data_IF_582707960841
#
_entry.id   IF_582707960841
#
_cell.length_a   1.000
_cell.length_b   1.000
_cell.length_c   1.000
_cell.angle_alpha   90.00
_cell.angle_beta   90.00
_cell.angle_gamma   90.00
#
_symmetry.space_group_name_H-M   'P 1'
#
loop_
_entity.id
_entity.type
_entity.pdbx_description
1 polymer ?
#
# COMPACT_ATOMS: atom_id res chain seq x y z
N UNK A 1 -3.35 -19.36 -11.11
CA UNK A 1 -4.17 -18.04 -12.12
C UNK A 1 -4.71 -18.74 -13.44
N UNK A 2 -5.34 -18.76 -13.77
CA UNK A 2 -6.11 -19.44 -15.53
C UNK A 2 -5.40 -18.95 -16.47
N UNK A 3 -4.32 -19.97 -17.23
CA UNK A 3 -3.84 -19.59 -18.28
C UNK A 3 -4.32 -19.21 -19.78
N UNK A 4 -4.21 -18.37 -20.32
CA UNK A 4 -4.61 -18.38 -21.72
C UNK A 4 -3.68 -18.24 -22.99
N UNK A 5 -3.82 -19.04 -23.88
CA UNK A 5 -2.77 -19.17 -25.61
C UNK A 5 -2.87 -17.42 -25.97
N UNK A 6 -3.93 -16.36 -25.45
CA UNK A 6 -3.92 -14.88 -26.13
C UNK A 6 -4.74 -14.09 -24.80
N UNK A 7 -4.56 -12.74 -25.24
CA UNK A 7 -5.71 -11.64 -24.55
C UNK A 7 -6.80 -11.71 -25.42
N UNK A 8 -7.38 -11.98 -26.43
CA UNK A 8 -7.99 -12.37 -27.13
C UNK A 8 -9.17 -13.45 -26.64
N UNK A 9 -8.53 -14.79 -25.95
CA UNK A 9 -9.04 -15.72 -25.87
C UNK A 9 -9.47 -15.82 -24.49
N UNK A 10 -8.84 -15.33 -24.01
CA UNK A 10 -9.40 -14.61 -21.99
C UNK A 10 -10.36 -13.46 -22.35
N UNK A 11 -10.60 -12.56 -23.32
CA UNK A 11 -11.73 -11.46 -23.39
C UNK A 11 -13.23 -12.05 -24.20
N UNK A 12 -12.94 -13.31 -25.11
CA UNK A 12 -13.63 -14.07 -25.92
C UNK A 12 -14.82 -14.83 -24.32
N UNK A 13 -13.99 -15.40 -23.55
CA UNK A 13 -13.87 -16.55 -22.35
C UNK A 13 -14.92 -15.48 -21.56
N UNK A 14 -14.56 -14.45 -21.13
CA UNK A 14 -15.12 -13.09 -20.28
C UNK A 14 -16.47 -12.40 -20.70
N UNK A 15 -16.48 -12.61 -22.25
CA UNK A 15 -17.52 -12.58 -23.01
C UNK A 15 -18.71 -13.64 -22.93
N UNK A 16 -18.64 -14.81 -22.64
CA UNK A 16 -19.29 -15.66 -22.97
C UNK A 16 -20.37 -15.61 -21.33
N UNK A 17 -19.78 -15.27 -20.01
CA UNK A 17 -20.50 -14.77 -19.06
C UNK A 17 -22.16 -13.91 -19.05
N UNK A 18 -21.25 -12.54 -19.69
CA UNK A 18 -22.34 -11.51 -20.15
C UNK A 18 -23.21 -11.67 -21.25
N UNK A 19 -22.79 -12.69 -22.38
CA UNK A 19 -23.68 -12.87 -22.72
C UNK A 19 -24.65 -13.90 -23.10
N UNK A 20 -24.43 -14.67 -22.07
CA UNK A 20 -25.28 -15.97 -21.53
C UNK A 20 -26.52 -15.58 -21.42
N UNK A 21 -27.92 -15.99 -21.99
CA UNK A 21 -29.14 -15.82 -22.14
C UNK A 21 -29.61 -15.75 -20.71
N UNK A 22 -29.83 -16.93 -20.17
CA UNK A 22 -30.41 -17.27 -18.38
C UNK A 22 -29.56 -16.22 -17.77
N UNK A 23 -28.46 -15.95 -17.69
CA UNK A 23 -27.62 -15.07 -16.54
C UNK A 23 -28.47 -13.68 -17.13
N UNK A 24 -28.80 -13.02 -18.19
CA UNK A 24 -28.79 -11.82 -19.05
C UNK A 24 -30.58 -11.61 -18.60
N UNK A 25 -31.20 -12.97 -18.62
CA UNK A 25 -32.66 -12.45 -18.42
C UNK A 25 -32.54 -12.74 -16.95
N UNK A 26 -32.09 -12.98 -16.20
CA UNK A 26 -32.36 -13.27 -14.39
C UNK A 26 -31.66 -11.22 -14.10
N UNK A 27 -30.52 -11.58 -14.57
CA UNK A 27 -30.13 -10.23 -14.11
C UNK A 27 -31.06 -8.75 -14.95
N UNK A 28 -31.81 -8.66 -15.74
CA UNK A 28 -32.49 -7.73 -16.03
C UNK A 28 -33.78 -8.09 -15.80
N UNK A 29 -34.07 -9.00 -14.84
CA UNK A 29 -35.68 -9.32 -14.52
C UNK A 29 -35.69 -9.28 -13.28
N UNK A 30 -35.56 -9.89 -12.44
CA UNK A 30 -35.76 -10.88 -11.13
C UNK A 30 -35.07 -9.69 -10.10
N UNK A 31 -33.75 -9.89 -10.70
CA UNK A 31 -32.32 -9.26 -10.08
C UNK A 31 -32.19 -7.74 -10.47
N UNK A 32 -32.92 -7.21 -11.26
CA UNK A 32 -32.57 -6.14 -11.29
C UNK A 32 -32.80 -4.62 -10.52
N UNK A 33 -33.87 -4.71 -9.56
CA UNK A 33 -34.31 -3.86 -8.98
C UNK A 33 -34.04 -4.13 -7.09
N UNK A 34 -33.91 -5.27 -7.27
CA UNK A 34 -32.77 -5.92 -6.11
C UNK A 34 -31.23 -5.58 -6.11
N UNK A 35 -30.74 -5.59 -6.86
CA UNK A 35 -29.18 -5.15 -7.27
C UNK A 35 -29.16 -3.73 -6.87
N UNK A 36 -30.05 -2.46 -7.73
CA UNK A 36 -29.78 -1.11 -7.44
C UNK A 36 -30.31 -0.95 -5.91
N UNK A 37 -31.08 -1.90 -5.36
CA UNK A 37 -31.01 -1.19 -4.40
C UNK A 37 -29.83 -1.81 -2.88
N UNK A 38 -29.48 -2.86 -3.49
CA UNK A 38 -28.30 -2.98 -2.94
C UNK A 38 -27.18 -2.58 -3.21
N UNK A 39 -27.01 -1.90 -4.17
CA UNK A 39 -25.88 -0.98 -4.76
C UNK A 39 -25.98 0.65 -3.80
N UNK A 40 -27.09 0.91 -4.29
CA UNK A 40 -27.72 2.26 -3.35
C UNK A 40 -27.24 2.08 -1.91
N UNK A 41 -27.46 1.01 -1.29
CA UNK A 41 -27.40 0.87 0.47
C UNK A 41 -25.74 0.95 0.22
N UNK A 42 -24.79 0.29 -0.10
CA UNK A 42 -23.59 0.09 -0.19
C UNK A 42 -22.70 1.01 -0.29
N UNK A 43 -23.51 2.11 -1.64
CA UNK A 43 -22.85 3.68 -1.69
C UNK A 43 -23.17 4.35 -0.86
N UNK A 44 -24.23 4.67 -0.23
CA UNK A 44 -24.79 5.49 0.72
C UNK A 44 -23.56 5.40 2.11
N UNK A 45 -22.88 4.68 2.15
CA UNK A 45 -21.63 4.57 3.21
C UNK A 45 -20.65 5.60 2.80
N UNK A 46 -20.94 5.87 1.43
CA UNK A 46 -19.68 6.77 0.98
C UNK A 46 -20.67 8.40 0.81
N UNK A 47 -21.81 8.64 0.99
CA UNK A 47 -22.54 9.79 0.74
C UNK A 47 -22.36 11.12 0.95
N UNK A 48 -21.13 11.21 2.32
CA UNK A 48 -20.64 12.29 2.15
C UNK A 48 -19.40 12.51 1.42
N UNK A 49 -19.03 11.52 0.86
CA UNK A 49 -18.01 12.08 -0.55
C UNK A 49 -18.90 11.87 -1.82
N UNK A 50 -19.77 10.94 -2.13
CA UNK A 50 -20.96 10.76 -3.35
C UNK A 50 -21.81 12.14 -3.48
N UNK A 51 -21.48 13.02 -3.76
CA UNK A 51 -22.11 14.07 -4.02
C UNK A 51 -22.29 14.08 -5.65
N UNK A 52 -23.58 15.24 -6.10
CA UNK A 52 -24.38 15.46 -7.28
C UNK A 52 -23.00 15.96 -8.35
N UNK A 53 -21.87 16.39 -8.00
CA UNK A 53 -21.20 17.37 -8.99
C UNK A 53 -19.87 16.21 -9.17
N UNK A 54 -19.90 14.81 -8.47
CA UNK A 54 -18.86 13.94 -8.39
C UNK A 54 -18.90 13.13 -9.98
N UNK A 55 -18.01 12.70 -10.63
CA UNK A 55 -17.51 12.28 -11.87
C UNK A 55 -17.34 10.63 -11.33
N UNK A 56 -18.63 9.86 -12.21
CA UNK A 56 -18.19 8.12 -11.32
C UNK A 56 -17.98 7.36 -12.79
N UNK A 57 -17.13 6.48 -12.44
CA UNK A 57 -16.94 5.10 -13.48
C UNK A 57 -16.97 3.81 -12.69
N UNK A 58 -18.17 3.20 -13.44
CA UNK A 58 -17.97 1.55 -13.00
C UNK A 58 -17.70 0.68 -14.08
N UNK A 59 -16.59 -0.12 -13.03
CA UNK A 59 -15.86 -1.07 -14.34
C UNK A 59 -16.38 -2.38 -13.81
N UNK A 60 -16.55 -2.59 -15.18
CA UNK A 60 -17.45 -4.39 -15.60
C UNK A 60 -18.29 -4.17 -14.77
N UNK A 61 -19.52 -3.33 -15.39
CA UNK A 61 -20.50 -2.62 -14.93
C UNK A 61 -21.90 -3.69 -15.52
N UNK A 62 -21.23 -4.80 -16.62
CA UNK A 62 -22.44 -5.67 -17.08
C UNK A 62 -23.39 -5.04 -17.40
N UNK A 63 -24.80 -4.89 -17.12
CA UNK A 63 -25.91 -4.57 -17.34
C UNK A 63 -26.25 -2.94 -16.56
N UNK A 64 -25.57 -2.21 -15.98
CA UNK A 64 -25.28 -1.05 -15.43
C UNK A 64 -26.30 -0.83 -13.92
N UNK A 65 -26.64 -2.17 -13.37
CA UNK A 65 -27.18 -1.50 -11.98
C UNK A 65 -26.66 -1.17 -10.98
N UNK A 66 -25.48 -0.87 -10.91
CA UNK A 66 -24.36 -0.05 -10.12
C UNK A 66 -24.37 1.80 -10.84
N UNK A 67 -24.79 1.46 -12.10
CA UNK A 67 -24.78 3.03 -12.44
C UNK A 67 -25.99 3.26 -12.33
N UNK A 68 -27.00 2.81 -12.47
CA UNK A 68 -28.30 3.14 -12.22
C UNK A 68 -28.59 3.47 -10.67
N UNK A 69 -28.11 2.94 -10.22
CA UNK A 69 -27.58 3.27 -8.03
C UNK A 69 -27.49 4.46 -7.86
N UNK A 70 -26.09 4.94 -8.39
CA UNK A 70 -25.50 5.94 -8.30
C UNK A 70 -26.16 7.05 -8.67
N UNK A 71 -26.75 7.00 -9.96
CA UNK A 71 -27.81 7.95 -10.88
C UNK A 71 -29.24 8.38 -10.35
N UNK A 72 -29.65 7.37 -9.63
CA UNK A 72 -30.75 7.11 -8.54
C UNK A 72 -30.49 8.05 -7.29
N UNK A 73 -29.17 7.97 -6.84
CA UNK A 73 -28.56 8.73 -5.92
C UNK A 73 -28.62 10.17 -6.02
N UNK A 74 -28.72 10.65 -7.26
CA UNK A 74 -28.68 11.94 -7.87
C UNK A 74 -26.99 12.61 -8.28
N UNK A 75 -26.52 11.51 -8.77
CA UNK A 75 -24.85 11.48 -9.10
C UNK A 75 -25.05 11.77 -10.91
N UNK A 76 -24.84 12.88 -10.88
CA UNK A 76 -25.05 13.29 -12.48
C UNK A 76 -24.04 12.66 -13.91
N UNK A 77 -23.05 12.77 -13.66
CA UNK A 77 -21.92 12.28 -14.10
C UNK A 77 -21.52 11.10 -13.92
N UNK A 78 -22.09 9.52 -14.45
CA UNK A 78 -21.98 8.15 -14.03
C UNK A 78 -21.76 7.25 -15.31
N UNK A 79 -20.64 6.92 -15.34
CA UNK A 79 -20.28 5.92 -16.73
C UNK A 79 -20.20 4.88 -16.31
N UNK A 80 -20.48 3.15 -17.21
CA UNK A 80 -20.22 2.18 -17.03
C UNK A 80 -19.44 1.71 -18.03
N UNK A 81 -18.65 0.60 -17.95
CA UNK A 81 -17.96 0.33 -19.24
C UNK A 81 -17.83 -1.39 -18.60
N UNK A 82 -18.63 -2.23 -19.85
CA UNK A 82 -17.78 -3.59 -20.11
C UNK A 82 -17.33 -3.93 -21.44
N UNK A 83 -16.69 -5.03 -21.45
CA UNK A 83 -16.47 -5.59 -22.87
C UNK A 83 -17.74 -6.02 -24.17
N UNK A 84 -18.78 -6.29 -22.76
CA UNK A 84 -20.28 -6.35 -23.60
C UNK A 84 -20.46 -5.17 -23.50
N UNK A 85 -21.31 -3.99 -24.32
CA UNK A 85 -22.10 -2.99 -23.56
C UNK A 85 -23.62 -3.22 -23.46
N UNK A 86 -24.02 -2.62 -22.75
CA UNK A 86 -25.63 -2.35 -22.76
C UNK A 86 -25.81 -0.88 -22.18
N UNK A 87 -26.76 -0.51 -23.34
CA UNK A 87 -27.41 0.76 -23.43
C UNK A 87 -28.26 1.08 -22.72
N UNK A 88 -28.39 2.22 -22.48
CA UNK A 88 -28.06 3.44 -22.27
C UNK A 88 -27.31 3.55 -20.84
N UNK A 89 -26.61 2.45 -20.20
CA UNK A 89 -26.09 2.73 -18.95
C UNK A 89 -24.80 2.21 -19.19
N UNK A 90 -24.43 1.06 -20.40
CA UNK A 90 -23.15 0.58 -19.95
C UNK A 90 -22.31 0.85 -21.59
N UNK A 91 -20.92 1.16 -21.89
CA UNK A 91 -20.07 1.46 -23.18
C UNK A 91 -19.37 0.13 -23.17
N UNK A 92 -19.12 0.29 -24.22
CA UNK A 92 -17.89 -0.96 -24.07
C UNK A 92 -17.01 -0.12 -24.02
N UNK A 93 -16.06 -1.12 -23.49
CA UNK A 93 -14.55 -0.75 -22.52
C UNK A 93 -13.71 -1.84 -21.77
N UNK A 94 -12.54 -1.64 -22.27
CA UNK A 94 -11.41 -2.63 -21.14
C UNK A 94 -10.64 -2.39 -20.29
N UNK A 95 -11.08 -3.15 -18.62
CA UNK A 95 -10.70 -2.43 -17.96
C UNK A 95 -8.76 -2.74 -17.58
N UNK A 96 -7.82 -3.23 -18.65
CA UNK A 96 -6.39 -2.83 -18.82
C UNK A 96 -6.35 -2.15 -19.17
N UNK A 97 -7.17 -1.23 -20.14
CA UNK A 97 -6.90 0.07 -21.19
C UNK A 97 -7.97 0.82 -21.18
N UNK A 98 -8.36 1.36 -20.35
CA UNK A 98 -9.43 2.85 -20.10
C UNK A 98 -9.00 3.67 -20.84
N UNK A 99 -10.08 4.28 -21.79
CA UNK A 99 -10.10 4.91 -22.84
C UNK A 99 -10.41 6.43 -22.36
N UNK A 100 -10.11 7.01 -21.46
CA UNK A 100 -10.25 8.15 -20.53
C UNK A 100 -8.75 8.55 -20.51
N UNK A 101 -8.85 10.42 -20.11
CA UNK A 101 -7.77 11.18 -19.87
C UNK A 101 -7.63 10.74 -18.26
N UNK A 102 -6.26 11.30 -17.87
CA UNK A 102 -6.23 11.19 -16.65
C UNK A 102 -6.39 12.09 -15.39
N UNK A 103 -6.70 11.97 -14.43
CA UNK A 103 -7.31 12.22 -13.58
C UNK A 103 -9.22 12.58 -13.88
N UNK A 104 -9.78 12.01 -14.66
CA UNK A 104 -11.14 12.35 -14.97
C UNK A 104 -12.13 12.06 -13.96
N UNK A 105 -11.86 10.93 -13.30
CA UNK A 105 -12.79 10.40 -12.27
C UNK A 105 -12.79 10.83 -11.00
N UNK A 106 -13.81 11.44 -10.17
CA UNK A 106 -14.03 11.38 -8.74
C UNK A 106 -14.03 9.97 -7.35
N UNK A 107 -14.60 9.07 -8.33
CA UNK A 107 -15.06 8.02 -7.58
C UNK A 107 -14.88 6.60 -8.77
N UNK A 108 -14.14 5.38 -8.21
CA UNK A 108 -14.00 4.28 -9.07
C UNK A 108 -14.70 3.14 -8.70
N UNK A 109 -15.77 2.30 -9.00
CA UNK A 109 -16.25 1.78 -8.51
C UNK A 109 -15.81 0.07 -9.52
N UNK A 110 -15.62 -1.18 -8.77
CA UNK A 110 -15.88 -2.19 -9.02
C UNK A 110 -15.65 -3.53 -8.49
N UNK A 111 -16.54 -4.77 -9.13
CA UNK A 111 -16.32 -5.98 -7.85
C UNK A 111 -15.94 -7.28 -9.06
N UNK A 112 -15.49 -7.01 -9.90
CA UNK A 112 -14.52 -7.73 -10.72
C UNK A 112 -13.17 -7.98 -10.69
N UNK A 113 -12.72 -7.62 -9.75
CA UNK A 113 -10.96 -8.18 -9.86
C UNK A 113 -10.28 -9.10 -9.62
N UNK A 114 -11.10 -10.07 -9.68
CA UNK A 114 -10.67 -11.62 -9.88
C UNK A 114 -11.12 -11.47 -11.02
N UNK A 115 -11.93 -11.53 -12.20
CA UNK A 115 -11.68 -11.61 -12.94
C UNK A 115 -10.58 -11.41 -14.16
N UNK A 116 -9.98 -10.02 -13.40
CA UNK A 116 -8.52 -9.25 -14.03
C UNK A 116 -7.58 -10.60 -14.67
N UNK A 117 -7.07 -10.62 -16.21
CA UNK A 117 -5.97 -11.33 -16.14
C UNK A 117 -4.36 -11.01 -15.51
N UNK A 118 -4.74 -9.13 -15.43
CA UNK A 118 -3.50 -8.44 -15.09
C UNK A 118 -3.91 -7.54 -14.28
N UNK A 119 -4.23 -7.61 -12.96
CA UNK A 119 -4.81 -6.93 -11.44
C UNK A 119 -3.61 -5.85 -11.85
N UNK A 120 -2.16 -5.86 -11.85
CA UNK A 120 -1.64 -5.14 -11.63
C UNK A 120 -1.92 -3.44 -12.46
N UNK A 121 -2.21 -4.41 -14.07
CA UNK A 121 -2.52 -3.13 -14.83
C UNK A 121 -3.54 -2.20 -15.01
N UNK A 122 -4.69 -3.15 -14.39
CA UNK A 122 -5.89 -2.92 -14.04
C UNK A 122 -6.14 -2.03 -12.82
N UNK A 123 -5.18 -2.18 -11.71
CA UNK A 123 -5.23 -1.04 -10.83
C UNK A 123 -4.35 0.50 -11.19
N UNK A 124 -3.46 0.23 -12.10
CA UNK A 124 -2.89 1.08 -12.87
C UNK A 124 -3.96 2.14 -13.30
N UNK A 125 -4.26 1.34 -14.61
CA UNK A 125 -5.45 2.16 -14.69
C UNK A 125 -6.35 2.86 -14.39
N UNK A 126 -6.82 2.49 -13.06
CA UNK A 126 -7.65 3.04 -12.28
C UNK A 126 -7.27 4.03 -11.51
N UNK A 127 -5.88 3.67 -10.58
CA UNK A 127 -4.88 5.15 -10.38
C UNK A 127 -4.80 6.50 -11.33
N UNK A 128 -4.41 5.80 -12.32
CA UNK A 128 -4.35 7.02 -13.94
C UNK A 128 -5.28 7.73 -13.92
N UNK A 129 -6.90 7.24 -14.00
CA UNK A 129 -8.16 8.09 -14.55
C UNK A 129 -8.47 8.29 -13.25
N UNK A 130 -8.18 7.76 -11.87
CA UNK A 130 -8.83 8.79 -10.97
C UNK A 130 -8.08 9.81 -9.89
N UNK A 131 -8.61 10.93 -9.70
CA UNK A 131 -8.34 12.24 -9.74
C UNK A 131 -7.59 12.23 -7.94
N UNK A 132 -6.66 13.32 -8.03
CA UNK A 132 -6.08 13.01 -6.47
C UNK A 132 -7.15 13.79 -5.59
N UNK A 133 -7.09 12.71 -4.46
CA UNK A 133 -8.54 12.41 -3.35
C UNK A 133 -9.35 11.92 -4.04
N UNK A 134 -9.76 11.28 -5.24
CA UNK A 134 -10.50 10.67 -5.30
C UNK A 134 -10.63 9.09 -5.05
N UNK A 135 -11.72 8.67 -4.55
CA UNK A 135 -11.98 7.07 -4.01
C UNK A 135 -12.38 5.77 -5.11
N UNK A 136 -11.31 4.91 -4.97
CA UNK A 136 -11.75 3.93 -5.27
C UNK A 136 -12.30 2.90 -4.05
N UNK A 137 -13.14 2.34 -4.87
CA UNK A 137 -14.58 1.37 -4.03
C UNK A 137 -14.03 -0.08 -4.29
N UNK A 138 -14.00 -1.14 -4.30
CA UNK A 138 -13.88 -2.41 -4.75
C UNK A 138 -14.78 -3.47 -3.22
N UNK A 139 -15.08 -4.17 -4.17
CA UNK A 139 -15.98 -5.12 -3.16
C UNK A 139 -15.62 -6.70 -4.02
N UNK A 140 -15.23 -7.15 -3.27
CA UNK A 140 -14.97 -8.83 -3.51
C UNK A 140 -15.71 -9.67 -2.76
N UNK A 141 -15.30 -11.40 -3.24
CA UNK A 141 -15.59 -12.10 -2.78
C UNK A 141 -15.03 -13.18 -2.77
N UNK A 142 -15.06 -13.45 -1.10
CA UNK A 142 -13.87 -13.87 -0.59
C UNK A 142 -14.42 -15.38 0.06
N UNK A 143 -13.44 -16.54 -0.20
CA UNK A 143 -13.64 -18.04 0.21
C UNK A 143 -14.93 -18.48 -0.21
N UNK A 144 -15.25 -18.05 -0.92
CA UNK A 144 -16.69 -18.20 -1.55
C UNK A 144 -16.67 -19.11 -2.77
N UNK A 145 -17.34 -19.91 -3.27
CA UNK A 145 -16.90 -20.37 -5.00
C UNK A 145 -17.09 -19.96 -5.94
N UNK A 146 -15.46 -19.96 -6.28
CA UNK A 146 -14.87 -19.32 -7.55
C UNK A 146 -15.79 -20.01 -8.42
N UNK A 147 -16.38 -18.88 -9.80
CA UNK A 147 -16.94 -19.74 -11.01
C UNK A 147 -15.64 -19.74 -12.12
N UNK A 148 -16.10 -20.29 -12.74
CA UNK A 148 -15.25 -20.82 -14.33
C UNK A 148 -14.52 -19.70 -15.30
N UNK A 149 -14.73 -18.20 -14.65
CA UNK A 149 -14.69 -17.21 -14.71
C UNK A 149 -13.43 -16.32 -14.36
N UNK A 150 -13.07 -17.03 -12.83
CA UNK A 150 -11.89 -16.43 -11.97
C UNK A 150 -10.98 -16.70 -12.30
N UNK A 151 -10.20 -15.94 -13.06
CA UNK A 151 -8.42 -15.74 -12.74
C UNK A 151 -7.77 -15.69 -12.08
N UNK A 152 -7.87 -14.35 -11.10
CA UNK A 152 -7.29 -13.61 -10.34
C UNK A 152 -7.31 -14.55 -8.76
N UNK A 153 -7.05 -15.15 -7.97
CA UNK A 153 -7.23 -15.79 -6.44
C UNK A 153 -6.82 -15.25 -5.74
N UNK A 154 -7.28 -14.43 -4.73
CA UNK A 154 -7.18 -14.07 -3.87
C UNK A 154 -7.63 -14.34 -2.25
N UNK A 155 -6.57 -14.69 -1.72
CA UNK A 155 -6.48 -15.20 -0.57
C UNK A 155 -6.41 -14.32 0.82
N UNK A 156 -5.84 -13.45 0.61
CA UNK A 156 -5.32 -12.23 1.59
C UNK A 156 -5.85 -10.96 1.38
N UNK A 157 -6.42 -10.38 1.34
CA UNK A 157 -6.96 -8.93 0.81
C UNK A 157 -6.38 -8.05 0.69
N UNK A 158 -5.46 -7.98 2.04
CA UNK A 158 -4.35 -6.97 2.69
C UNK A 158 -2.90 -7.20 1.63
N UNK A 159 -2.85 -8.42 1.21
CA UNK A 159 -1.99 -8.90 1.10
C UNK A 159 -1.85 -8.53 -1.07
N UNK A 160 -2.48 -9.50 -1.54
CA UNK A 160 -2.65 -9.85 -2.55
C UNK A 160 -3.73 -8.52 -3.57
N UNK A 161 -3.76 -7.66 -2.24
CA UNK A 161 -5.05 -6.35 -3.15
C UNK A 161 -4.34 -5.13 -2.51
N UNK A 162 -3.71 -4.67 -1.70
CA UNK A 162 -3.24 -3.40 -0.97
C UNK A 162 -1.80 -3.45 -1.78
N UNK A 163 -1.16 -3.95 -1.89
CA UNK A 163 0.01 -4.56 -2.59
C UNK A 163 0.11 -4.11 -4.26
N UNK A 164 -1.20 -4.10 -5.13
CA UNK A 164 -1.06 -3.87 -6.39
C UNK A 164 -1.16 -2.07 -6.59
N UNK A 165 -1.76 -1.52 -5.13
CA UNK A 165 -1.83 0.31 -5.10
C UNK A 165 -0.83 0.72 -5.54
N UNK A 166 -0.10 1.74 -5.96
CA UNK A 166 1.28 2.83 -5.74
C UNK A 166 1.02 3.98 -5.60
N UNK A 167 -0.40 4.71 -5.55
CA UNK A 167 -0.55 5.89 -5.69
C UNK A 167 -1.31 6.10 -4.84
N UNK A 168 -2.01 5.39 -4.22
CA UNK A 168 -3.18 5.02 -3.02
C UNK A 168 -3.15 4.61 -1.84
N UNK A 169 -3.65 5.29 -0.41
CA UNK A 169 -3.68 4.83 0.48
C UNK A 169 -5.14 3.30 0.48
N UNK A 170 -5.12 2.63 1.61
CA UNK A 170 -6.22 1.66 1.76
C UNK A 170 -6.69 2.13 3.09
N UNK A 171 -7.67 2.91 2.91
CA UNK A 171 -8.47 3.18 3.99
C UNK A 171 -8.85 2.77 4.77
N UNK A 172 -9.62 1.60 4.43
CA UNK A 172 -10.49 0.22 5.66
C UNK A 172 -10.16 -1.00 4.38
N UNK A 173 -10.22 -1.98 4.93
CA UNK A 173 -10.59 -3.04 4.32
C UNK A 173 -11.66 -3.92 5.68
N UNK A 174 -12.80 -4.44 5.59
CA UNK A 174 -13.77 -4.30 5.94
C UNK A 174 -14.41 -6.06 5.50
N UNK A 175 -14.42 -6.84 6.53
CA UNK A 175 -15.54 -7.97 6.19
C UNK A 175 -16.75 -7.42 6.40
N UNK A 176 -17.85 -7.47 5.19
CA UNK A 176 -19.54 -7.40 5.52
C UNK A 176 -20.40 -8.08 6.36
N UNK A 177 -20.26 -9.06 6.60
CA UNK A 177 -20.71 -10.13 7.12
C UNK A 177 -19.45 -11.25 7.71
N UNK A 178 -19.41 -10.94 9.45
CA UNK A 178 -18.45 -11.81 10.06
C UNK A 178 -18.76 -13.07 10.15
N UNK A 179 -20.29 -13.53 9.46
CA UNK A 179 -20.65 -15.20 9.64
C UNK A 179 -20.38 -15.69 8.50
N UNK A 180 -19.52 -15.43 7.15
CA UNK A 180 -19.43 -15.76 5.99
C UNK A 180 -20.00 -15.34 5.00
N UNK A 181 -21.29 -15.03 4.65
CA UNK A 181 -22.52 -14.83 4.62
C UNK A 181 -21.74 -13.22 3.41
N UNK A 182 -22.78 -13.46 1.77
CA UNK A 182 -22.52 -12.21 1.27
C UNK A 182 -23.71 -11.38 1.22
N UNK A 183 -23.25 -10.22 0.92
CA UNK A 183 -24.02 -9.39 0.56
C UNK A 183 -25.03 -9.60 -0.35
N UNK A 184 -26.01 -8.60 -1.06
CA UNK A 184 -27.26 -8.98 -2.01
C UNK A 184 -26.05 -8.82 -3.73
N UNK A 185 -25.21 -9.03 -3.53
CA UNK A 185 -24.30 -9.05 -5.03
C UNK A 185 -22.97 -10.08 -4.71
N UNK A 186 -23.42 -11.21 -3.65
CA UNK A 186 -22.24 -11.93 -3.38
C UNK A 186 -21.18 -11.50 -2.66
N UNK A 187 -20.90 -10.29 -2.77
CA UNK A 187 -19.53 -9.65 -1.71
C UNK A 187 -19.97 -10.49 -0.57
N UNK A 188 -18.24 -10.15 0.25
CA UNK A 188 -18.55 -10.37 1.31
C UNK A 188 -16.98 -9.24 2.12
N UNK A 189 -16.41 -8.68 1.47
CA UNK A 189 -15.33 -7.97 1.55
C UNK A 189 -15.53 -6.43 1.23
N UNK A 190 -15.39 -5.59 1.89
CA UNK A 190 -15.20 -4.26 0.93
C UNK A 190 -13.50 -3.34 1.14
N UNK A 191 -13.15 -2.72 0.04
CA UNK A 191 -11.84 -2.56 -0.12
C UNK A 191 -12.04 -1.05 -0.45
N UNK A 192 -11.78 0.23 0.54
CA UNK A 192 -11.39 1.43 0.35
C UNK A 192 -9.98 2.20 0.32
N UNK A 193 -10.16 2.69 -1.10
CA UNK A 193 -8.78 3.47 -1.36
C UNK A 193 -8.90 5.29 -1.71
N UNK A 194 -7.32 5.41 -1.39
CA UNK A 194 -7.96 7.08 -1.23
C UNK A 194 -6.52 7.01 -2.81
N UNK A 195 -6.87 7.96 -3.71
CA UNK A 195 -5.30 8.75 -4.44
C UNK A 195 -5.04 9.51 -3.67
N UNK A 196 -3.54 9.75 -3.36
CA UNK A 196 -2.81 10.52 -2.84
C UNK A 196 -2.01 11.12 -3.16
N UNK A 197 -1.59 12.28 -3.98
CA UNK A 197 -0.86 13.33 -4.48
C UNK A 197 0.48 13.15 -4.28
N UNK A 198 1.43 12.77 -2.75
CA UNK A 198 2.29 12.87 -2.63
C UNK A 198 3.16 10.96 -2.74
N UNK A 199 2.36 10.51 -3.03
CA UNK A 199 2.16 9.37 -3.09
C UNK A 199 2.12 8.80 -4.46
N UNK A 200 1.58 9.87 -5.57
CA UNK A 200 1.67 10.16 -6.91
C UNK A 200 2.89 10.62 -7.34
N UNK A 201 3.13 11.50 -6.59
CA UNK A 201 4.69 12.31 -6.85
C UNK A 201 5.84 11.49 -6.51
N UNK A 202 5.78 10.41 -5.83
CA UNK A 202 7.13 9.77 -5.21
C UNK A 202 6.85 8.48 -6.53
N UNK A 203 6.32 7.61 -6.46
CA UNK A 203 5.96 6.86 -7.21
C UNK A 203 6.50 7.21 -9.00
N UNK A 204 5.80 8.44 -9.56
CA UNK A 204 6.26 8.67 -10.65
C UNK A 204 7.83 9.34 -10.87
N UNK A 205 8.11 9.21 -10.09
CA UNK A 205 9.91 10.13 -9.58
C UNK A 205 11.04 8.28 -9.17
N UNK A 206 10.15 7.54 -8.17
CA UNK A 206 11.15 7.02 -7.42
C UNK A 206 10.42 5.26 -7.96
N UNK A 207 9.22 5.23 -8.27
CA UNK A 207 8.59 3.92 -8.17
C UNK A 207 9.07 2.81 -8.80
N UNK A 208 10.66 3.09 -9.74
CA UNK A 208 11.58 1.86 -10.35
C UNK A 208 12.28 1.78 -9.41
N UNK A 209 12.82 1.40 -7.94
CA UNK A 209 13.88 1.17 -7.30
C UNK A 209 15.11 0.97 -8.36
N UNK A 210 14.71 0.15 -9.07
CA UNK A 210 16.67 -0.03 -9.78
C UNK A 210 16.71 1.04 -10.81
N UNK A 211 16.18 1.64 -11.11
CA UNK A 211 16.15 3.05 -12.27
C UNK A 211 16.67 4.39 -11.37
N UNK A 212 16.76 4.48 -9.75
CA UNK A 212 17.19 5.48 -9.07
C UNK A 212 18.28 5.68 -9.09
N UNK A 213 19.26 6.70 -9.69
CA UNK A 213 20.33 7.16 -9.76
C UNK A 213 20.42 7.91 -8.12
N UNK A 214 21.61 7.02 -6.91
CA UNK A 214 21.54 7.95 -6.24
C UNK A 214 22.85 8.88 -6.44
N UNK A 215 22.80 10.01 -5.51
CA UNK A 215 23.83 11.28 -5.49
C UNK A 215 25.25 10.62 -4.64
N UNK A 216 26.02 11.15 -5.12
CA UNK A 216 27.11 10.57 -4.67
C UNK A 216 27.49 10.36 -3.19
N UNK A 217 27.22 11.50 -2.37
CA UNK A 217 27.15 11.24 -0.80
C UNK A 217 26.67 10.67 -0.36
N UNK A 218 25.33 9.86 -0.79
CA UNK A 218 24.58 8.58 -0.44
C UNK A 218 25.69 7.22 -1.11
N UNK A 219 25.52 7.84 -2.30
CA UNK A 219 27.26 6.64 -2.67
C UNK A 219 28.35 6.35 -1.97
N UNK A 220 28.88 7.53 -1.77
CA UNK A 220 30.07 7.47 -0.48
C UNK A 220 29.90 6.92 1.00
N UNK A 221 28.20 7.25 1.43
CA UNK A 221 28.04 6.49 2.47
C UNK A 221 28.37 5.06 2.83
N UNK A 222 27.49 4.71 1.49
CA UNK A 222 27.72 2.71 1.62
C UNK A 222 28.89 2.14 1.18
N UNK A 223 29.58 3.05 0.59
CA UNK A 223 30.89 2.15 0.05
C UNK A 223 31.96 2.21 1.61
N UNK A 224 31.76 3.42 2.33
CA UNK A 224 32.21 3.70 3.58
C UNK A 224 31.53 2.88 4.38
N UNK A 225 30.60 2.25 4.74
CA UNK A 225 29.95 1.59 5.65
C UNK A 225 30.74 -0.27 5.49
N UNK A 226 31.44 -0.32 6.01
CA UNK A 226 32.26 -1.68 6.17
C UNK A 226 31.63 -2.50 5.27
N UNK A 227 32.64 -2.66 4.42
CA UNK A 227 32.62 -3.66 3.02
C UNK A 227 32.65 -5.51 3.94
N UNK A 228 33.66 -5.59 4.78
CA UNK A 228 33.63 -6.76 5.53
C UNK A 228 32.05 -7.45 6.41
N UNK A 229 31.50 -6.12 6.95
CA UNK A 229 29.84 -6.32 7.86
C UNK A 229 28.82 -6.28 7.08
N UNK A 230 28.92 -5.92 5.62
CA UNK A 230 27.92 -6.36 4.53
C UNK A 230 28.36 -7.50 4.17
N UNK A 231 29.38 -7.93 3.54
CA UNK A 231 29.91 -9.37 3.27
C UNK A 231 29.59 -10.57 4.05
N UNK A 232 30.00 -9.94 5.62
CA UNK A 232 29.22 -11.10 6.38
C UNK A 232 27.40 -11.09 6.66
N UNK A 233 26.97 -10.26 6.44
CA UNK A 233 25.43 -10.52 6.61
C UNK A 233 24.81 -11.73 5.15
N UNK A 234 25.45 -10.90 4.30
CA UNK A 234 25.07 -11.67 2.90
C UNK A 234 25.68 -12.93 2.99
N UNK A 235 26.69 -13.13 3.51
CA UNK A 235 27.23 -14.88 3.88
C UNK A 235 26.71 -15.40 4.77
N UNK A 236 26.36 -14.95 5.98
CA UNK A 236 25.25 -15.82 6.42
C UNK A 236 23.65 -16.11 5.80
N UNK A 237 23.18 -15.34 4.95
CA UNK A 237 22.17 -15.77 4.37
C UNK A 237 22.80 -16.33 2.84
N UNK A 238 23.79 -17.44 3.17
CA UNK A 238 24.32 -18.11 1.65
C UNK A 238 24.02 -17.64 0.28
N UNK A 239 23.92 -16.46 0.27
CA UNK A 239 24.42 -15.59 -0.99
C UNK A 239 25.63 -15.67 -1.62
N UNK A 240 26.11 -16.93 -2.78
CA UNK A 240 27.74 -17.38 -2.92
C UNK A 240 28.06 -16.78 -3.96
N UNK A 241 26.99 -16.33 -4.59
CA UNK A 241 27.20 -15.72 -6.21
C UNK A 241 27.22 -13.91 -5.94
N UNK A 242 28.25 -13.55 -6.58
CA UNK A 242 28.82 -12.55 -6.58
C UNK A 242 27.81 -11.15 -7.61
N UNK A 243 27.39 -11.83 -8.62
CA UNK A 243 26.43 -10.87 -9.09
C UNK A 243 25.11 -10.83 -8.44
N UNK A 244 24.66 -11.41 -7.67
CA UNK A 244 23.61 -11.66 -6.79
C UNK A 244 23.93 -10.62 -5.79
N UNK A 245 24.95 -11.06 -4.70
CA UNK A 245 25.39 -10.33 -3.60
C UNK A 245 25.41 -8.29 -4.03
N UNK A 246 25.88 -8.04 -5.08
CA UNK A 246 25.92 -6.72 -5.65
C UNK A 246 24.53 -6.25 -6.22
N UNK A 247 23.88 -7.23 -6.61
CA UNK A 247 22.24 -6.95 -6.93
C UNK A 247 21.50 -6.38 -5.49
N UNK A 248 21.81 -7.20 -4.53
CA UNK A 248 20.81 -6.75 -2.58
C UNK A 248 21.58 -5.80 -2.33
N UNK A 249 23.12 -5.39 -2.52
CA UNK A 249 23.45 -4.42 -1.65
C UNK A 249 23.08 -3.09 -2.74
N UNK A 250 23.00 -3.36 -4.03
CA UNK A 250 22.40 -1.72 -5.02
C UNK A 250 20.82 -1.88 -4.12
N UNK A 251 19.86 -2.79 -4.33
CA UNK A 251 18.57 -2.53 -3.82
C UNK A 251 18.70 -2.07 -2.36
N UNK A 252 19.09 -2.44 -1.61
CA UNK A 252 19.52 -2.05 -0.31
C UNK A 252 19.89 -0.30 -0.22
N UNK A 253 20.70 0.36 -1.04
CA UNK A 253 21.45 1.24 -1.06
C UNK A 253 20.03 2.22 -1.50
N UNK A 254 19.44 1.79 -2.48
CA UNK A 254 18.18 2.53 -3.20
C UNK A 254 16.82 2.28 -2.39
N UNK A 255 16.91 1.06 -1.69
CA UNK A 255 15.72 1.89 -0.27
C UNK A 255 15.98 2.62 0.32
N UNK A 256 17.26 2.50 1.00
CA UNK A 256 17.29 3.70 2.02
C UNK A 256 17.41 5.42 1.45
N UNK A 257 17.89 5.19 0.45
CA UNK A 257 17.62 6.92 -0.05
C UNK A 257 15.59 7.06 -0.46
N UNK A 258 14.89 5.85 -0.89
CA UNK A 258 13.70 6.11 -1.12
C UNK A 258 13.16 6.95 0.20
N UNK A 259 13.20 6.20 1.23
CA UNK A 259 12.83 6.04 2.47
C UNK A 259 13.09 7.63 3.06
N UNK A 260 14.48 8.28 2.43
CA UNK A 260 14.67 9.38 2.82
C UNK A 260 13.68 10.56 1.66
N UNK A 261 13.22 9.82 0.63
CA UNK A 261 12.69 10.64 0.01
C UNK A 261 11.42 11.06 0.18
N UNK A 262 10.72 9.78 0.97
CA UNK A 262 9.29 9.90 1.42
C UNK A 262 9.58 11.00 2.64
N UNK A 263 10.73 10.92 3.58
CA UNK A 263 10.51 11.93 4.47
C UNK A 263 10.68 13.24 4.01
N UNK A 264 11.81 13.97 2.94
CA UNK A 264 11.41 14.61 2.17
C UNK A 264 9.75 15.47 1.45
N UNK A 265 9.20 13.83 1.20
CA UNK A 265 8.07 14.85 0.63
C UNK A 265 6.78 14.86 1.68
N UNK A 266 6.95 14.67 2.67
CA UNK A 266 6.37 14.82 3.88
C UNK A 266 6.95 16.55 5.10
N UNK A 267 7.96 16.85 4.37
CA UNK A 267 8.52 17.92 5.07
C UNK A 267 8.70 17.31 6.68
N UNK A 268 9.25 15.94 6.47
CA UNK A 268 9.82 15.15 7.68
C UNK A 268 11.36 16.05 8.58
N UNK A 269 11.50 16.68 9.35
CA UNK A 269 12.68 16.90 10.19
C UNK A 269 13.12 16.00 10.95
N UNK A 270 12.73 15.64 11.79
CA UNK A 270 12.59 14.44 12.72
C UNK A 270 12.27 13.13 13.01
N UNK A 271 13.75 12.43 12.93
CA UNK A 271 13.14 10.59 12.83
C UNK A 271 13.30 10.24 13.87
N UNK A 272 12.93 9.25 14.37
CA UNK A 272 13.32 8.34 15.23
C UNK A 272 13.16 6.89 14.67
N UNK A 273 14.36 5.66 14.85
CA UNK A 273 14.35 4.77 14.02
C UNK A 273 14.83 3.29 15.88
N UNK A 274 13.98 2.78 15.15
CA UNK A 274 14.12 1.23 16.30
C UNK A 274 14.95 0.43 15.17
N UNK A 275 16.07 -0.13 15.97
CA UNK A 275 17.14 -1.05 15.21
C UNK A 275 18.23 -0.32 14.25
N UNK A 276 19.14 0.11 14.92
CA UNK A 276 20.06 0.89 14.31
C UNK A 276 20.92 -0.52 13.52
N UNK A 277 21.00 -1.60 14.18
CA UNK A 277 21.91 -2.46 13.54
C UNK A 277 23.49 -1.90 13.02
N UNK A 278 24.06 -2.08 12.10
CA UNK A 278 25.40 -0.93 11.44
C UNK A 278 24.97 0.05 11.29
N UNK A 279 23.71 0.63 11.09
CA UNK A 279 24.01 1.65 10.31
C UNK A 279 23.47 2.47 9.37
N UNK A 280 22.50 1.83 8.45
CA UNK A 280 22.98 1.71 7.05
C UNK A 280 21.58 2.61 6.80
N UNK A 281 20.53 2.46 7.42
CA UNK A 281 19.16 3.53 7.20
C UNK A 281 20.07 4.55 8.50
N UNK A 282 20.05 4.72 9.52
CA UNK A 282 20.67 5.85 10.20
C UNK A 282 21.05 7.17 10.03
N UNK A 283 22.37 6.44 9.31
CA UNK A 283 23.26 7.48 8.69
C UNK A 283 22.95 7.91 7.25
N UNK A 284 21.89 7.07 6.55
CA UNK A 284 21.31 7.94 5.84
C UNK A 284 19.89 7.96 5.81
N UNK A 285 19.75 8.54 7.06
CA UNK A 285 18.29 9.52 7.43
C UNK A 285 19.31 10.78 7.94
N UNK A 286 20.33 10.49 8.19
CA UNK A 286 21.24 11.57 8.92
C UNK A 286 22.02 12.42 7.34
N UNK A 287 22.34 11.58 6.57
CA UNK A 287 22.49 12.32 5.26
C UNK A 287 21.64 13.45 4.86
N UNK A 288 20.29 12.84 4.98
CA UNK A 288 18.86 13.66 4.48
C UNK A 288 18.97 15.17 5.91
N UNK A 289 18.77 15.07 6.60
CA UNK A 289 19.01 15.56 8.11
C UNK A 289 19.88 16.56 7.73
N UNK A 290 21.16 16.53 7.65
CA UNK A 290 22.01 18.22 7.30
C UNK A 290 21.10 18.49 5.98
N UNK A 291 20.53 18.05 5.05
CA UNK A 291 19.92 19.18 3.96
C UNK A 291 18.67 20.00 4.43
N UNK A 292 17.97 19.36 5.78
CA UNK A 292 16.79 19.78 6.35
C UNK A 292 17.15 20.29 7.59
N UNK A 293 18.37 20.68 8.55
CA UNK A 293 18.49 20.92 9.71
C UNK A 293 17.61 20.14 10.55
N UNK A 294 17.99 18.73 10.06
CA UNK A 294 16.88 17.80 11.18
C UNK A 294 17.68 16.56 12.13
N UNK A 295 17.03 15.61 12.77
CA UNK A 295 17.56 15.23 13.75
C UNK A 295 17.15 13.74 13.36
N UNK A 296 17.77 12.72 13.74
CA UNK A 296 17.61 11.23 13.64
C UNK A 296 18.35 10.68 14.88
N UNK A 297 17.00 9.81 15.57
CA UNK A 297 17.64 9.18 16.66
C UNK A 297 16.85 7.95 16.82
N UNK A 298 18.09 7.21 16.93
CA UNK A 298 17.74 5.39 16.78
C UNK A 298 18.78 4.93 18.16
N UNK A 299 17.86 4.03 18.25
CA UNK A 299 18.06 2.81 19.43
C UNK A 299 18.53 1.55 18.89
N UNK A 300 19.65 0.81 19.25
CA UNK A 300 19.83 -0.98 19.35
C UNK A 300 20.68 -1.33 20.74
N UNK A 301 19.69 -2.26 21.31
CA UNK A 301 20.66 -2.75 22.56
C UNK A 301 22.20 -3.33 22.16
N UNK A 302 22.31 -3.60 20.95
CA UNK A 302 24.00 -3.82 20.36
C UNK A 302 24.55 -2.79 19.72
N UNK A 303 25.98 -2.71 19.65
CA UNK A 303 26.90 -1.62 19.33
C UNK A 303 27.58 -2.05 18.75
N UNK A 304 26.40 -1.78 17.53
CA UNK A 304 27.43 -2.50 16.32
C UNK A 304 27.62 -1.60 15.09
N UNK A 305 27.19 -0.29 15.34
CA UNK A 305 27.36 0.94 14.12
C UNK A 305 28.54 1.67 13.94
N UNK A 306 28.88 1.65 12.30
CA UNK A 306 30.53 2.28 12.19
C UNK A 306 30.18 3.45 12.87
N UNK A 307 31.54 3.66 13.70
CA UNK A 307 31.89 4.31 14.34
C UNK A 307 32.80 5.87 13.52
N UNK A 308 33.46 5.51 12.79
CA UNK A 308 33.64 6.51 11.75
C UNK A 308 32.51 7.37 10.99
N UNK A 309 31.36 6.60 10.49
CA UNK A 309 29.81 7.41 10.49
C UNK A 309 29.73 8.09 12.21
N UNK A 310 29.55 7.57 12.45
CA UNK A 310 28.97 7.81 14.13
C UNK A 310 29.77 9.56 14.36
N UNK A 311 31.37 9.67 14.20
CA UNK A 311 31.71 10.93 13.98
C UNK A 311 31.28 12.13 13.39
N UNK A 312 31.33 11.62 12.02
CA UNK A 312 30.80 12.33 10.78
C UNK A 312 29.51 12.44 10.80
N UNK A 313 28.77 12.21 11.40
CA UNK A 313 26.82 12.33 11.62
C UNK A 313 26.82 12.92 13.25
N UNK A 314 27.49 12.92 14.04
CA UNK A 314 27.60 13.70 15.35
C UNK A 314 26.69 15.06 16.09
N UNK A 315 26.25 15.13 15.02
CA UNK A 315 25.29 16.76 14.73
C UNK A 315 23.72 16.44 14.69
N UNK A 316 23.44 15.46 13.33
CA UNK A 316 22.42 15.03 13.25
C UNK A 316 21.70 13.36 13.92
N UNK A 317 22.68 12.96 13.61
CA UNK A 317 22.44 11.46 14.82
C UNK A 317 23.09 11.23 15.98
N UNK A 318 21.93 10.84 16.24
CA UNK A 318 22.07 10.25 18.25
C UNK A 318 21.42 9.13 18.39
N UNK A 319 22.40 8.25 18.74
CA UNK A 319 22.36 6.76 19.11
C UNK A 319 22.15 6.44 20.35
N UNK A 320 21.61 5.74 20.81
CA UNK A 320 21.20 5.33 22.66
C UNK A 320 21.41 3.21 22.17
N UNK A 321 21.95 3.39 22.74
CA UNK A 321 22.29 1.65 23.01
C UNK A 321 21.53 1.07 24.14
N UNK A 322 20.04 0.95 23.62
CA UNK A 322 18.84 1.49 24.57
C UNK A 322 17.82 0.49 23.93
N UNK A 323 16.34 0.10 24.41
CA UNK A 323 15.67 -0.55 24.02
C UNK A 323 14.63 0.61 23.27
N UNK A 324 13.60 0.57 22.70
CA UNK A 324 12.76 1.00 22.42
C UNK A 324 11.89 2.03 23.78
N UNK A 325 11.59 1.28 24.58
CA UNK A 325 11.41 1.32 26.37
C UNK A 325 11.73 2.92 26.63
N UNK A 326 12.99 2.48 26.69
CA UNK A 326 14.34 3.34 27.31
C UNK A 326 14.28 4.13 26.46
N UNK A 327 14.00 4.58 25.58
CA UNK A 327 14.20 5.82 24.58
C UNK A 327 12.52 6.34 24.81
N UNK A 328 11.92 5.49 24.97
CA UNK A 328 10.05 6.30 25.13
C UNK A 328 10.23 7.29 26.83
N UNK A 329 11.02 6.39 27.18
CA UNK A 329 11.55 7.28 28.99
C UNK A 329 12.30 8.43 28.73
N UNK A 330 13.01 9.17 27.68
CA UNK A 330 13.91 10.05 27.57
C UNK A 330 13.01 11.58 27.13
N UNK A 331 12.85 12.23 28.43
CA UNK A 331 12.34 13.52 28.16
C UNK A 331 12.57 14.13 27.04
N UNK A 332 13.80 14.34 26.77
CA UNK A 332 14.73 15.08 25.79
C UNK A 332 14.35 14.79 23.98
N UNK A 333 13.77 13.78 23.75
CA UNK A 333 13.15 12.97 22.73
C UNK A 333 11.91 13.37 22.60
N UNK A 334 11.64 14.33 21.25
CA UNK A 334 10.52 14.92 21.25
C UNK A 334 9.97 15.26 19.62
N UNK A 335 8.80 15.70 19.63
CA UNK A 335 8.77 16.09 18.63
C UNK A 335 8.63 15.37 17.18
N UNK A 336 8.95 13.89 17.31
CA UNK A 336 9.03 13.15 16.22
C UNK A 336 7.72 13.34 15.15
N UNK A 337 8.30 13.21 13.84
CA UNK A 337 7.65 13.46 12.68
C UNK A 337 7.30 12.19 12.32
N UNK A 338 8.50 11.68 11.78
CA UNK A 338 8.79 9.97 11.24
C UNK A 338 9.17 8.96 12.16
N UNK A 339 8.75 7.62 11.92
CA UNK A 339 9.09 6.65 12.86
C UNK A 339 9.60 5.78 12.28
N UNK A 340 10.76 5.14 11.54
CA UNK A 340 10.94 3.57 11.35
C UNK A 340 11.24 2.87 12.14
N UNK A 341 10.60 1.41 12.38
CA UNK A 341 10.14 0.80 13.02
C UNK A 341 11.46 -1.04 12.10
N UNK A 342 12.39 -1.19 12.49
CA UNK A 342 13.22 -2.58 12.05
C UNK A 342 14.01 -3.10 13.17
N UNK A 343 13.86 -3.66 13.72
CA UNK A 343 13.74 -3.91 15.41
C UNK A 343 13.96 -5.43 15.25
N UNK A 344 13.43 -5.96 16.51
CA UNK A 344 12.87 -7.67 16.50
C UNK A 344 11.32 -8.07 15.78
N UNK A 345 11.70 -8.71 14.70
CA UNK A 345 10.42 -9.64 14.07
C UNK A 345 9.66 -10.31 14.19
N UNK A 346 9.73 -10.67 16.14
CA UNK A 346 8.86 -11.60 17.00
C UNK A 346 7.73 -10.83 16.95
N UNK A 347 6.73 -11.88 17.65
CA UNK A 347 5.12 -11.46 17.82
C UNK A 347 5.04 -10.12 18.98
N UNK A 348 4.55 -9.45 18.77
CA UNK A 348 4.23 -8.70 20.18
C UNK A 348 5.41 -7.81 19.83
N UNK A 349 6.46 -7.41 19.03
CA UNK A 349 7.59 -6.61 19.40
C UNK A 349 7.24 -5.00 18.71
N UNK A 350 6.92 -5.23 17.88
CA UNK A 350 6.15 -4.15 16.87
C UNK A 350 5.69 -3.50 17.20
N UNK A 351 3.78 -3.79 17.81
CA UNK A 351 3.62 -2.84 18.87
C UNK A 351 4.05 -2.48 20.28
N UNK A 352 4.80 -3.26 20.69
CA UNK A 352 5.43 -2.63 21.95
C UNK A 352 5.89 -1.43 21.77
N UNK A 353 6.82 -1.49 20.55
CA UNK A 353 7.77 0.00 20.05
C UNK A 353 6.85 1.30 19.72
N UNK A 354 5.66 0.47 19.09
CA UNK A 354 4.71 1.81 18.83
C UNK A 354 4.14 2.25 20.38
N UNK A 355 3.72 1.54 21.36
CA UNK A 355 3.26 2.22 22.73
C UNK A 355 4.72 2.93 23.53
N UNK A 356 5.44 2.16 23.48
CA UNK A 356 6.85 2.81 24.13
C UNK A 356 6.94 4.38 23.60
N UNK A 357 6.35 4.44 21.80
CA UNK A 357 7.22 5.52 21.52
C UNK A 357 5.90 6.80 20.96
N UNK A 358 4.71 6.50 21.43
CA UNK A 358 3.50 7.25 21.43
C UNK A 358 3.70 8.64 21.83
N UNK A 359 4.26 8.74 23.27
CA UNK A 359 4.92 9.75 23.81
C UNK A 359 5.55 11.00 22.91
N UNK A 360 6.08 10.53 21.91
CA UNK A 360 7.34 11.21 21.40
C UNK A 360 6.76 11.74 19.71
N UNK A 361 5.48 11.39 19.47
CA UNK A 361 4.70 11.91 18.42
C UNK A 361 4.73 13.34 18.87
N UNK A 362 4.93 14.08 17.00
CA UNK A 362 4.77 15.88 17.29
C UNK A 362 3.09 15.81 17.45
N UNK A 363 2.93 17.05 17.95
CA UNK A 363 1.29 17.41 17.77
C UNK A 363 1.18 18.13 16.88
N UNK A 364 1.75 18.47 15.71
CA UNK A 364 2.21 19.80 14.99
C UNK A 364 1.28 18.84 13.90
N UNK A 365 0.89 17.86 13.32
CA UNK A 365 0.79 16.74 12.12
C UNK A 365 0.82 15.39 12.78
N UNK A 366 -0.21 14.86 11.51
CA UNK A 366 -0.02 13.38 12.06
C UNK A 366 1.09 12.55 11.22
N UNK A 367 1.89 11.92 12.47
CA UNK A 367 3.14 11.35 12.24
C UNK A 367 3.10 10.60 10.93
N UNK A 368 4.18 9.77 10.58
CA UNK A 368 4.23 8.73 10.01
C UNK A 368 5.00 7.91 10.16
N UNK A 369 4.40 6.83 10.12
CA UNK A 369 4.79 5.28 10.94
C UNK A 369 5.56 4.46 9.65
N UNK A 370 6.78 3.69 9.62
CA UNK A 370 7.08 3.08 8.27
C UNK A 370 7.01 1.97 9.24
N UNK A 371 6.93 1.00 8.83
CA UNK A 371 7.18 -0.88 9.48
C UNK A 371 8.34 -1.34 8.18
N UNK A 372 8.99 -2.09 8.84
CA UNK A 372 9.95 -2.81 7.91
C UNK A 372 9.08 -4.57 8.10
N UNK A 373 9.90 -5.71 7.08
CA UNK A 373 9.84 -6.86 7.14
C UNK A 373 8.06 -7.34 6.93
N UNK A 374 7.45 -6.76 6.06
CA UNK A 374 5.86 -7.14 5.99
C UNK A 374 5.85 -8.34 5.80
N UNK A 375 5.87 -9.37 5.87
CA UNK A 375 6.17 -10.92 5.33
C UNK A 375 5.53 -11.73 6.30
N UNK A 376 4.70 -12.85 5.99
CA UNK A 376 4.55 -13.54 6.95
C UNK A 376 5.13 -14.41 7.68
N UNK A 377 5.95 -14.37 6.82
CA UNK A 377 7.29 -15.34 7.58
C UNK A 377 7.35 -14.87 8.75
N UNK A 378 7.60 -13.63 9.11
CA UNK A 378 7.88 -12.99 10.31
C UNK A 378 6.91 -12.86 11.59
N UNK A 379 7.65 -13.07 12.50
CA UNK A 379 5.97 -13.10 13.94
C UNK A 379 5.39 -11.86 13.80
N UNK A 380 6.05 -10.22 13.82
CA UNK A 380 6.11 -8.93 13.80
C UNK A 380 4.81 -8.71 12.84
N UNK A 381 4.20 -9.77 11.39
CA UNK A 381 3.25 -9.48 10.59
C UNK A 381 2.11 -9.30 11.26
N UNK A 382 1.71 -9.98 12.37
CA UNK A 382 0.23 -10.14 13.49
C UNK A 382 0.48 -8.58 13.45
N UNK A 383 1.26 -8.00 14.04
CA UNK A 383 1.09 -6.80 14.81
C UNK A 383 1.02 -5.89 13.95
N UNK A 384 1.52 -5.63 12.26
CA UNK A 384 1.44 -4.75 11.41
C UNK A 384 0.30 -4.61 11.03
N UNK A 385 -0.38 -6.07 10.86
CA UNK A 385 -2.00 -6.28 10.34
C UNK A 385 -2.77 -5.48 11.47
N UNK A 386 -2.81 -5.72 12.94
CA UNK A 386 -3.35 -4.82 14.30
C UNK A 386 -2.95 -3.61 14.37
N UNK A 387 -1.76 -2.96 13.67
CA UNK A 387 -1.68 -1.82 13.80
C UNK A 387 -2.22 -0.98 12.50
N UNK A 388 -2.53 -1.92 11.54
CA UNK A 388 -2.90 -1.56 10.08
C UNK A 388 -4.60 -1.24 10.18
N UNK A 389 -5.59 -2.53 10.98
CA UNK A 389 -6.65 -2.47 11.53
C UNK A 389 -6.98 -1.41 12.28
N UNK A 390 -6.12 -0.62 13.02
CA UNK A 390 -6.19 0.14 13.78
C UNK A 390 -6.37 1.80 13.56
N UNK A 391 -5.71 1.74 12.13
CA UNK A 391 -5.31 3.11 11.70
C UNK A 391 -6.59 3.73 10.38
N UNK A 392 -5.92 5.06 10.20
CA UNK A 392 -7.15 5.75 9.15
C UNK A 392 -7.20 5.54 7.66
N UNK A 393 -5.44 4.52 7.78
CA UNK A 393 -4.95 4.55 6.14
C UNK A 393 -3.64 4.20 6.33
N UNK A 394 -3.49 3.02 5.47
CA UNK A 394 -1.80 2.78 5.37
C UNK A 394 -1.26 2.31 4.08
N UNK A 395 -0.35 2.34 3.21
CA UNK A 395 0.20 1.99 2.12
C UNK A 395 1.23 1.02 2.54
N UNK A 396 1.40 -0.31 1.19
CA UNK A 396 2.17 -1.29 1.24
C UNK A 396 2.70 -1.34 0.02
N UNK A 397 4.32 -1.18 0.25
CA UNK A 397 5.35 -0.89 -0.67
C UNK A 397 6.03 -2.42 -1.11
N UNK A 398 6.10 -2.48 -2.26
CA UNK A 398 7.35 -3.69 -3.00
C UNK A 398 8.97 -2.58 -2.93
N UNK A 399 9.53 -2.95 -1.82
CA UNK A 399 10.59 -2.13 -1.73
C UNK A 399 12.37 -2.61 -2.70
N UNK A 400 11.88 -3.52 -2.92
CA UNK A 400 13.06 -4.19 -2.92
C UNK A 400 13.10 -5.84 -2.61
N UNK A 401 14.66 -6.08 -2.62
CA UNK A 401 15.15 -7.02 -1.37
C UNK A 401 15.48 -7.30 -0.20
N UNK A 402 15.98 -8.31 0.88
CA UNK A 402 16.04 -8.21 1.84
C UNK A 402 17.21 -8.84 1.81
N UNK A 403 18.34 -8.54 2.55
CA UNK A 403 19.71 -9.08 2.66
C UNK A 403 20.02 -10.83 2.43
N UNK A 404 18.85 -11.62 2.74
CA UNK A 404 18.42 -12.80 2.28
C UNK A 404 18.01 -12.80 0.84
N UNK A 405 18.10 -11.65 0.18
CA UNK A 405 17.53 -11.87 -1.47
C UNK A 405 16.36 -12.09 -1.87
N UNK A 406 15.12 -12.21 -0.51
CA UNK A 406 13.95 -12.35 -1.06
C UNK A 406 13.08 -10.81 -1.62
N UNK A 407 11.90 -11.15 -1.98
CA UNK A 407 11.27 -9.75 -1.97
C UNK A 407 10.56 -9.28 -0.21
N UNK A 408 10.70 -7.73 -0.34
CA UNK A 408 10.82 -7.08 0.91
C UNK A 408 9.57 -6.01 0.90
N UNK A 409 8.16 -6.05 1.33
CA UNK A 409 7.70 -5.13 1.80
C UNK A 409 7.50 -4.16 3.12
N UNK A 410 7.49 -2.99 2.68
CA UNK A 410 7.10 -2.19 4.36
C UNK A 410 5.96 -1.65 3.96
N UNK A 411 5.33 -1.35 5.22
CA UNK A 411 4.05 -0.59 5.55
C UNK A 411 3.97 1.14 6.19
N UNK A 412 3.69 1.59 5.36
CA UNK A 412 3.67 3.00 5.62
C UNK A 412 2.08 3.84 6.03
N UNK A 413 1.84 3.93 7.72
CA UNK A 413 1.04 4.85 8.41
C UNK A 413 1.13 5.89 8.52
N UNK A 414 0.49 6.79 8.34
CA UNK A 414 0.12 8.25 8.68
C UNK A 414 -0.83 8.41 9.25
N UNK A 415 -0.56 8.41 10.59
CA UNK A 415 -1.82 8.20 11.72
C UNK A 415 -0.94 8.76 13.24
N UNK A 416 -1.82 9.29 13.76
CA UNK A 416 -1.22 9.35 15.56
C UNK A 416 -2.02 8.05 16.07
N UNK A 417 -0.69 7.05 16.72
CA UNK A 417 -1.19 6.29 17.93
C UNK A 417 -1.44 6.81 19.21
N UNK A 418 -2.63 6.44 19.47
CA UNK A 418 -2.40 6.43 21.38
C UNK A 418 -3.10 5.30 22.00
N UNK A 419 -2.28 5.46 23.40
CA UNK A 419 -2.24 4.66 23.94
C UNK A 419 -3.57 5.08 25.19
N UNK A 420 -4.54 4.25 24.98
CA UNK A 420 -5.89 4.07 25.41
C UNK A 420 -5.44 3.73 26.79
N UNK A 421 -5.36 4.55 27.96
CA UNK A 421 -5.43 3.84 29.68
C UNK A 421 -6.37 3.17 29.88
N UNK A 422 -6.40 1.82 29.83
CA UNK A 422 -7.67 0.75 29.91
C UNK A 422 -7.72 0.38 31.66
#
# INVERSE_FOLDING_TARGET
MKEYESYEKYIDHQKEKTLDPVRREKWLGQEWGLKINGFKQEFNKLSSFLTSDKKCLCLGARTGQEVVALKEMGINEVIGIDIVPHEPYVIKGDIHNLEFEDETFDFVYTNIIDHSIDPKKMISEIERVLKNDGIFFLQIQLGLNQDEYTVFEIQNPVYDIATLFNKSYCLTIKHVNNDGSSNFAGMNVELLFRKDEILSQLFDKYGNLSSIELPEAYENLWNDINLPIQNKKLDNANILEEEKRLSILDSLKRRAYYLTRIAEAHDVKNILEVGTAEGWQFFSFGEYAKEVEGRVYSCDPRNVRSQDHAKKYERECFYYQATSKELGEDENIKDIEMFYIDGLHDENTVIADVINLTSKQTEEKDPIWIFDDFDVRFGCFKDIVTLISASGGFKIWDIGLTASGQPSHQVLIKNRFEVNES
#
